data_IF_606301910179
#
_entry.id   IF_606301910179
#
_cell.length_a   1.000
_cell.length_b   1.000
_cell.length_c   1.000
_cell.angle_alpha   90.00
_cell.angle_beta   90.00
_cell.angle_gamma   90.00
#
_symmetry.space_group_name_H-M   'P 1'
#
loop_
_entity.id
_entity.type
_entity.pdbx_description
1 polymer ?
#
# COMPACT_ATOMS: atom_id res chain seq x y z
N UNK A 1 -25.79 -37.86 2.67
CA UNK A 1 -26.10 -37.04 1.86
C UNK A 1 -24.60 -36.76 0.99
N UNK A 2 -24.46 -37.01 -0.40
CA UNK A 2 -23.30 -37.34 -1.15
C UNK A 2 -22.58 -36.45 -1.43
N UNK A 3 -21.29 -36.20 -1.16
CA UNK A 3 -19.88 -35.39 -1.36
C UNK A 3 -19.37 -35.79 -2.77
N UNK A 4 -19.85 -33.97 -3.46
CA UNK A 4 -19.42 -34.27 -4.91
C UNK A 4 -18.13 -33.68 -4.85
N UNK A 5 -17.71 -34.08 -6.17
CA UNK A 5 -15.96 -33.39 -6.65
C UNK A 5 -15.96 -31.67 -6.64
N UNK A 6 -16.90 -30.97 -6.68
CA UNK A 6 -17.24 -29.58 -6.73
C UNK A 6 -17.39 -29.22 -5.38
N UNK A 7 -18.05 -29.95 -4.24
CA UNK A 7 -18.01 -29.74 -2.75
C UNK A 7 -16.41 -29.52 -2.11
N UNK A 8 -16.19 -30.77 -2.60
CA UNK A 8 -14.63 -31.20 -2.01
C UNK A 8 -13.65 -29.57 -2.33
N UNK A 9 -13.94 -29.35 -3.97
CA UNK A 9 -13.08 -28.17 -4.50
C UNK A 9 -13.01 -26.86 -3.71
N UNK A 10 -14.79 -26.73 -3.28
CA UNK A 10 -14.67 -25.25 -2.81
C UNK A 10 -14.47 -25.34 -1.18
N UNK A 11 -14.81 -26.45 -0.48
CA UNK A 11 -14.49 -26.82 0.71
C UNK A 11 -12.59 -27.15 1.02
N UNK A 12 -11.84 -27.17 0.00
CA UNK A 12 -10.50 -27.24 -0.18
C UNK A 12 -10.40 -25.65 -0.33
N UNK A 13 -10.76 -24.58 -1.21
CA UNK A 13 -10.66 -23.62 -1.65
C UNK A 13 -10.82 -22.67 -0.17
N UNK A 14 -11.44 -22.68 0.66
CA UNK A 14 -12.47 -22.23 1.57
C UNK A 14 -11.57 -22.24 2.56
N UNK A 15 -10.84 -23.31 3.11
CA UNK A 15 -9.55 -23.82 3.94
C UNK A 15 -8.18 -23.06 3.80
N UNK A 16 -8.17 -22.83 2.82
CA UNK A 16 -6.68 -22.16 2.28
C UNK A 16 -6.75 -20.79 2.45
N UNK A 17 -7.98 -20.53 1.60
CA UNK A 17 -8.03 -19.31 2.03
C UNK A 17 -8.47 -18.75 3.39
N UNK A 18 -8.72 -19.25 4.12
CA UNK A 18 -9.02 -19.13 5.81
C UNK A 18 -7.68 -19.08 6.63
N UNK A 19 -6.93 -19.81 5.81
CA UNK A 19 -5.47 -19.95 6.16
C UNK A 19 -4.60 -19.25 6.31
N UNK A 20 -4.40 -18.93 4.62
CA UNK A 20 -4.18 -17.56 4.17
C UNK A 20 -4.24 -16.54 5.11
N UNK A 21 -5.59 -16.07 5.32
CA UNK A 21 -6.08 -14.79 5.82
C UNK A 21 -5.98 -14.86 7.31
N UNK A 22 -5.08 -15.74 8.23
CA UNK A 22 -4.94 -16.46 9.55
C UNK A 22 -3.46 -15.83 9.46
N UNK A 23 -2.88 -16.45 8.22
CA UNK A 23 -1.51 -16.01 8.82
C UNK A 23 -1.33 -14.46 8.40
N UNK A 24 -1.83 -13.89 7.49
CA UNK A 24 -1.80 -12.54 6.98
C UNK A 24 -2.24 -11.63 7.95
N UNK A 25 -2.72 -11.96 9.15
CA UNK A 25 -3.40 -11.10 10.10
C UNK A 25 -2.06 -11.00 10.99
N UNK A 26 -1.08 -12.03 11.01
CA UNK A 26 0.19 -12.05 11.62
C UNK A 26 1.31 -10.87 11.18
N UNK A 27 1.77 -9.95 12.64
CA UNK A 27 3.00 -9.15 12.39
C UNK A 27 4.07 -10.07 11.45
N UNK A 28 4.33 -11.00 11.77
CA UNK A 28 5.56 -11.64 11.42
C UNK A 28 5.32 -11.38 9.74
N UNK A 29 4.06 -11.73 9.14
CA UNK A 29 3.79 -11.86 7.79
C UNK A 29 3.66 -10.52 7.11
N UNK A 30 2.91 -9.90 7.90
CA UNK A 30 2.66 -8.13 7.04
C UNK A 30 4.42 -7.34 7.52
N UNK A 31 4.99 -7.50 8.36
CA UNK A 31 5.90 -6.93 8.84
C UNK A 31 5.21 -5.75 9.66
N UNK A 32 6.11 -4.91 10.29
CA UNK A 32 5.77 -4.32 11.70
C UNK A 32 5.24 -3.17 11.16
N UNK A 33 6.09 -2.42 9.84
CA UNK A 33 5.44 -1.22 9.25
C UNK A 33 4.33 -1.41 7.94
N UNK A 34 3.52 -2.15 8.39
CA UNK A 34 2.70 -2.62 7.01
C UNK A 34 1.60 -1.66 7.49
N UNK A 35 0.68 -0.51 6.17
CA UNK A 35 -0.11 0.27 6.50
C UNK A 35 -1.60 -0.61 6.25
N UNK A 36 -2.17 -0.84 7.40
CA UNK A 36 -3.17 -1.25 7.49
C UNK A 36 -4.59 -0.45 6.71
N UNK A 37 -5.49 -0.89 6.16
CA UNK A 37 -6.16 -0.36 5.62
C UNK A 37 -7.77 -0.81 5.63
N UNK A 38 -8.55 -0.37 5.43
CA UNK A 38 -10.26 -0.63 5.60
C UNK A 38 -10.70 -0.50 3.46
N UNK A 39 -11.82 -1.55 3.95
CA UNK A 39 -12.64 -1.09 2.64
C UNK A 39 -13.13 0.10 3.14
N UNK A 40 -14.00 0.74 1.99
CA UNK A 40 -15.24 1.98 2.12
C UNK A 40 -16.16 1.62 3.13
N UNK A 41 -16.43 0.18 3.73
CA UNK A 41 -17.66 -0.33 4.72
C UNK A 41 -16.62 -0.33 5.91
N UNK A 42 -15.72 0.00 6.39
CA UNK A 42 -14.83 -0.38 7.73
C UNK A 42 -14.77 -1.42 7.67
N UNK A 43 -14.35 -2.12 6.98
CA UNK A 43 -14.22 -3.85 7.04
C UNK A 43 -12.76 -3.83 6.83
N UNK A 44 -11.87 -4.78 7.31
CA UNK A 44 -10.46 -5.09 7.38
C UNK A 44 -10.70 -5.59 5.81
N UNK A 45 -9.13 -5.14 5.00
CA UNK A 45 -8.87 -5.24 3.39
C UNK A 45 -7.88 -6.92 4.14
N UNK A 46 -8.63 -8.16 4.33
CA UNK A 46 -8.25 -9.29 3.85
C UNK A 46 -7.61 -9.74 2.01
N UNK A 47 -6.47 -10.76 2.52
CA UNK A 47 -6.35 -11.57 1.21
C UNK A 47 -7.52 -12.29 0.38
N UNK A 48 -7.76 -12.53 -0.72
CA UNK A 48 -8.65 -13.38 -1.27
C UNK A 48 -7.76 -13.70 -2.98
N UNK A 49 -8.67 -15.32 -3.25
CA UNK A 49 -8.37 -15.57 -4.47
C UNK A 49 -8.54 -15.52 -5.55
N UNK A 50 -10.37 -14.76 -5.60
CA UNK A 50 -10.97 -14.01 -6.13
C UNK A 50 -10.83 -12.89 -6.75
N UNK A 51 -10.85 -13.11 -8.18
CA UNK A 51 -10.26 -11.68 -9.12
C UNK A 51 -8.91 -10.96 -8.80
N UNK A 52 -8.08 -11.45 -7.96
CA UNK A 52 -7.10 -10.84 -7.47
C UNK A 52 -7.16 -10.39 -6.31
N UNK A 53 -8.00 -10.29 -5.27
CA UNK A 53 -8.28 -9.83 -4.58
C UNK A 53 -8.74 -8.15 -4.56
N UNK A 54 -8.97 -7.79 -3.16
CA UNK A 54 -9.10 -6.12 -2.76
C UNK A 54 -8.30 -5.10 -3.67
N UNK A 55 -6.55 -5.82 -3.56
CA UNK A 55 -5.60 -4.57 -3.73
C UNK A 55 -5.58 -4.67 -5.30
N UNK A 56 -5.81 -5.64 -5.94
CA UNK A 56 -5.97 -5.71 -7.48
C UNK A 56 -7.21 -5.52 -8.36
N UNK A 57 -8.29 -4.93 -7.75
CA UNK A 57 -9.57 -4.78 -7.94
C UNK A 57 -9.59 -2.61 -7.80
N UNK A 58 -8.54 -2.49 -6.94
CA UNK A 58 -8.14 -1.22 -7.00
C UNK A 58 -7.50 -0.43 -7.52
N UNK A 59 -5.97 -1.03 -7.48
CA UNK A 59 -5.39 -0.48 -8.10
C UNK A 59 -4.56 -1.10 -10.01
N UNK A 60 -5.02 -2.28 -10.27
CA UNK A 60 -4.83 -2.93 -11.15
C UNK A 60 -4.43 -2.13 -12.40
N UNK A 61 -5.29 -1.28 -12.85
CA UNK A 61 -5.62 -0.09 -13.88
C UNK A 61 -4.37 0.31 -14.03
N UNK A 62 -3.51 -0.03 -13.62
CA UNK A 62 -1.79 0.74 -13.79
C UNK A 62 -1.01 0.01 -13.04
N UNK A 63 0.65 -0.34 -13.77
CA UNK A 63 1.15 -1.06 -12.94
C UNK A 63 1.73 -0.47 -12.48
N UNK A 64 1.88 1.46 -12.62
CA UNK A 64 2.85 2.48 -12.30
C UNK A 64 2.43 2.38 -10.47
N UNK A 65 0.45 2.41 -10.73
CA UNK A 65 -0.16 2.76 -9.68
C UNK A 65 0.11 1.66 -8.34
N UNK A 66 0.14 0.07 -9.22
CA UNK A 66 0.25 -1.30 -8.52
C UNK A 66 1.01 -1.41 -7.59
N UNK A 67 2.40 -0.71 -8.20
CA UNK A 67 3.96 -0.74 -7.42
C UNK A 67 3.94 0.71 -6.43
N UNK A 68 3.89 1.52 -7.02
CA UNK A 68 3.72 2.69 -5.88
C UNK A 68 2.87 2.25 -4.51
N UNK A 69 1.38 1.32 -4.80
CA UNK A 69 0.91 0.96 -3.52
C UNK A 69 1.83 0.34 -2.72
N UNK A 70 2.41 -0.83 -3.44
CA UNK A 70 2.79 -1.86 -2.68
C UNK A 70 3.93 -1.29 -2.04
N UNK A 71 4.78 -0.74 -2.51
CA UNK A 71 5.95 0.55 -1.91
C UNK A 71 5.18 1.13 -0.46
N UNK A 72 4.33 1.69 -0.58
CA UNK A 72 3.75 2.18 0.53
C UNK A 72 3.04 1.51 1.56
N UNK A 73 2.06 0.63 1.30
CA UNK A 73 1.43 -0.37 1.90
C UNK A 73 2.60 -1.13 3.01
N UNK A 74 4.04 -1.42 2.46
CA UNK A 74 4.89 -2.28 3.01
C UNK A 74 6.10 -1.63 3.36
N UNK A 75 5.94 0.02 3.42
CA UNK A 75 7.10 0.72 3.54
C UNK A 75 8.44 0.05 3.30
N UNK A 76 8.43 -0.06 1.52
CA UNK A 76 9.81 -0.50 1.14
C UNK A 76 9.85 0.61 0.17
N UNK A 77 9.46 1.86 0.11
CA UNK A 77 9.44 2.85 -0.91
C UNK A 77 10.67 3.51 -0.81
N UNK A 78 11.59 3.67 -1.85
CA UNK A 78 12.76 4.42 -1.84
C UNK A 78 13.04 6.25 -1.82
N UNK A 79 12.76 6.29 0.23
CA UNK A 79 12.40 7.20 0.25
C UNK A 79 13.41 7.30 1.78
N UNK A 80 13.31 8.74 2.28
CA UNK A 80 14.56 8.94 2.80
C UNK A 80 14.82 8.23 4.43
N UNK A 81 13.25 7.31 4.71
CA UNK A 81 13.17 6.70 5.71
C UNK A 81 13.89 5.53 5.54
N UNK A 82 13.43 4.69 4.56
CA UNK A 82 13.82 3.70 3.73
C UNK A 82 15.31 3.69 3.78
N UNK A 83 16.02 4.62 2.61
CA UNK A 83 17.68 5.21 3.03
C UNK A 83 18.14 4.72 4.23
N UNK A 84 17.71 5.62 5.84
CA UNK A 84 18.10 5.74 6.83
C UNK A 84 17.97 4.28 7.23
N UNK A 85 16.62 3.54 6.97
CA UNK A 85 16.99 2.33 7.66
C UNK A 85 18.40 0.70 7.21
N UNK A 86 18.19 1.35 5.61
CA UNK A 86 19.08 0.33 4.82
C UNK A 86 20.76 0.91 5.02
N UNK A 87 21.16 2.33 5.79
CA UNK A 87 22.17 2.62 5.57
C UNK A 87 22.48 2.85 4.44
N UNK A 88 21.41 3.23 2.92
CA UNK A 88 22.16 3.79 1.38
C UNK A 88 22.42 5.07 1.52
N UNK A 89 23.50 5.93 0.75
CA UNK A 89 23.93 6.98 0.79
C UNK A 89 23.05 8.07 0.06
N UNK A 90 22.55 7.83 0.18
CA UNK A 90 21.12 8.83 -0.75
C UNK A 90 20.63 9.97 0.74
N UNK A 91 19.96 11.17 0.10
CA UNK A 91 19.62 11.74 0.85
C UNK A 91 18.07 11.72 1.54
N UNK A 92 18.11 11.70 2.92
CA UNK A 92 17.58 11.10 4.09
C UNK A 92 16.20 12.65 3.87
N UNK A 93 16.34 13.46 3.82
CA UNK A 93 15.00 14.87 3.68
C UNK A 93 14.59 14.65 2.38
N UNK A 94 13.35 15.55 3.26
CA UNK A 94 12.39 15.57 2.07
C UNK A 94 12.59 17.14 1.24
N UNK A 95 12.76 17.19 0.03
CA UNK A 95 12.54 18.49 -0.84
C UNK A 95 12.27 19.32 -0.23
N UNK A 96 11.03 19.26 0.10
CA UNK A 96 10.24 20.38 1.12
C UNK A 96 10.96 20.94 2.34
N UNK A 97 12.09 20.30 2.13
CA UNK A 97 12.53 21.01 3.58
C UNK A 97 12.56 20.34 5.04
N UNK A 98 11.60 19.09 5.01
CA UNK A 98 11.94 18.20 5.92
C UNK A 98 12.74 17.60 6.46
N UNK A 99 13.18 17.54 7.70
CA UNK A 99 15.24 16.98 7.79
C UNK A 99 14.51 15.41 7.69
N UNK A 100 13.68 14.49 7.70
CA UNK A 100 13.26 13.37 7.21
C UNK A 100 11.88 12.86 6.28
N UNK A 101 11.96 12.53 5.60
CA UNK A 101 10.79 11.99 4.07
C UNK A 101 10.48 10.39 4.76
N UNK A 102 9.23 10.76 4.83
CA UNK A 102 8.93 9.64 5.98
C UNK A 102 7.67 9.35 5.24
N UNK A 103 7.18 7.84 5.31
CA UNK A 103 5.79 7.42 4.41
C UNK A 103 4.48 8.39 5.46
N UNK A 104 4.89 8.44 6.21
CA UNK A 104 3.57 9.36 7.27
C UNK A 104 3.68 11.24 6.69
N UNK A 105 4.98 11.52 6.60
CA UNK A 105 4.98 12.80 6.31
C UNK A 105 4.69 12.60 4.79
N UNK A 106 4.97 12.45 4.10
CA UNK A 106 4.13 12.26 2.45
C UNK A 106 2.82 12.03 2.67
N UNK A 107 2.22 11.17 3.39
CA UNK A 107 0.16 10.33 3.51
C UNK A 107 -0.04 11.76 4.01
N UNK A 108 0.31 13.06 5.23
CA UNK A 108 -0.29 13.79 6.37
C UNK A 108 0.07 15.36 6.16
N UNK A 109 1.40 15.31 5.81
CA UNK A 109 2.27 17.05 6.05
C UNK A 109 2.89 17.48 5.01
N UNK A 110 3.26 16.75 3.99
CA UNK A 110 4.33 16.99 3.17
C UNK A 110 3.40 17.91 2.33
N UNK A 111 4.11 19.17 1.63
CA UNK A 111 3.45 20.20 1.12
C UNK A 111 3.49 20.30 -0.25
N UNK A 112 4.39 19.37 -0.82
CA UNK A 112 4.51 19.02 -1.61
C UNK A 112 3.73 17.73 -2.66
N UNK A 113 2.87 17.27 -1.75
CA UNK A 113 1.84 15.93 -2.18
C UNK A 113 0.32 16.30 -2.17
N UNK A 114 -0.45 16.36 -2.75
CA UNK A 114 -1.93 16.34 -2.94
C UNK A 114 -2.58 15.90 -1.52
N UNK A 115 -3.17 16.37 -0.98
CA UNK A 115 -4.67 15.36 0.07
C UNK A 115 -3.42 15.56 1.16
N UNK A 116 -3.78 16.17 2.42
CA UNK A 116 -3.22 15.72 3.49
C UNK A 116 -3.76 15.35 4.99
N UNK A 117 -4.55 14.15 4.45
CA UNK A 117 -4.93 13.13 5.43
C UNK A 117 -4.27 11.52 5.20
N UNK A 118 -3.72 11.28 6.37
CA UNK A 118 -3.57 9.93 6.56
C UNK A 118 -4.78 8.85 5.70
N UNK A 119 -4.17 7.98 4.84
CA UNK A 119 -5.50 7.43 3.91
C UNK A 119 -5.61 6.30 5.26
N UNK A 120 -6.83 5.96 5.50
CA UNK A 120 -7.50 4.47 6.67
C UNK A 120 -7.99 3.62 5.45
N UNK A 121 -8.46 4.07 4.23
CA UNK A 121 -9.21 3.49 3.29
C UNK A 121 -8.11 3.03 1.99
N UNK A 122 -8.37 1.57 1.03
CA UNK A 122 -8.02 1.39 -0.22
C UNK A 122 -8.01 2.55 -0.99
N UNK A 123 -9.68 3.27 -0.95
CA UNK A 123 -9.79 3.74 -2.34
C UNK A 123 -9.30 5.84 -1.46
N UNK A 124 -8.87 5.52 -0.57
CA UNK A 124 -8.27 6.96 0.29
C UNK A 124 -7.15 6.84 -0.38
N UNK A 125 -5.91 5.79 -0.02
CA UNK A 125 -4.82 5.64 -0.37
C UNK A 125 -4.87 5.48 -2.08
N UNK A 126 -6.06 4.85 -2.97
CA UNK A 126 -5.87 5.14 -4.60
C UNK A 126 -5.96 6.31 -5.14
N UNK A 127 -6.56 6.99 -4.27
CA UNK A 127 -7.00 8.41 -4.84
C UNK A 127 -5.54 9.65 -4.63
N UNK A 128 -4.85 9.05 -3.34
CA UNK A 128 -3.70 10.26 -3.12
C UNK A 128 -3.21 9.44 -4.06
N UNK A 129 -2.87 8.56 -4.32
CA UNK A 129 -1.74 7.89 -5.43
C UNK A 129 -2.23 8.37 -6.98
N UNK A 130 -3.28 8.62 -6.98
CA UNK A 130 -3.79 8.98 -8.63
C UNK A 130 -3.55 11.01 -8.53
N UNK A 131 -3.62 11.55 -7.41
CA UNK A 131 -3.04 12.69 -7.75
C UNK A 131 -2.00 12.97 -7.31
N UNK A 132 -0.94 12.00 -6.88
CA UNK A 132 0.86 12.10 -6.97
C UNK A 132 1.00 11.24 -7.38
N UNK A 133 1.03 10.71 -8.79
CA UNK A 133 1.74 9.58 -9.34
C UNK A 133 3.49 9.93 -9.59
N UNK A 134 4.09 10.38 -8.54
CA UNK A 134 5.68 9.96 -8.38
C UNK A 134 5.78 10.14 -7.02
N UNK A 135 4.16 10.05 -5.92
CA UNK A 135 4.37 9.53 -4.39
C UNK A 135 5.07 7.81 -4.81
N UNK A 136 6.18 7.83 -3.89
CA UNK A 136 6.77 6.38 -3.42
C UNK A 136 7.11 5.45 -4.72
N UNK A 137 7.51 6.13 -5.82
CA UNK A 137 8.15 5.50 -6.73
C UNK A 137 9.31 5.64 -6.83
N UNK A 138 10.22 4.68 -7.59
CA UNK A 138 12.07 4.73 -8.10
C UNK A 138 12.07 5.90 -9.24
N UNK A 139 11.02 6.63 -10.03
CA UNK A 139 11.31 7.92 -10.82
C UNK A 139 11.28 8.46 -9.57
N UNK A 140 12.70 9.62 -9.81
CA UNK A 140 12.92 10.97 -8.71
C UNK A 140 12.03 11.93 -10.15
N UNK A 141 11.03 11.58 -9.93
CA UNK A 141 9.87 12.95 -10.52
C UNK A 141 9.52 13.88 -9.32
N UNK A 142 10.75 14.80 -9.51
CA UNK A 142 10.11 15.89 -8.23
C UNK A 142 8.83 16.21 -8.67
N UNK A 143 8.23 16.18 -7.52
CA UNK A 143 6.90 17.30 -7.29
C UNK A 143 6.76 18.70 -7.81
N UNK A 144 5.70 18.82 -9.64
CA UNK A 144 6.06 20.00 -9.42
C UNK A 144 5.68 20.80 -8.44
N UNK A 145 6.55 21.56 -8.38
CA UNK A 145 5.93 23.38 -7.69
C UNK A 145 5.11 23.78 -7.80
N UNK A 146 4.12 23.42 -7.35
CA UNK A 146 3.02 24.64 -7.38
C UNK A 146 3.44 25.86 -7.56
N UNK A 147 3.23 26.62 -9.00
CA UNK A 147 3.72 28.19 -9.68
C UNK A 147 2.49 29.04 -9.02
N UNK A 148 3.66 29.88 -8.03
CA UNK A 148 2.25 30.59 -7.49
C UNK A 148 1.98 30.64 -6.03
#
# INVERSE_FOLDING_TARGET
>A
MATTLSWLRRDADTKCEQAWINSFRSPKVQGHNYLALQSLKGADVIPSAVKGGPWISQFGESPQLMASAVLCITNHAPIGAYYGRFNIPESTACPCGASRMTRWHILAACCLYACKTMPSTLHGLAAFLKDNPGAFSYTKTQPRAGEG
#
